data_IF_197707752231
#
_entry.id   IF_197707752231
#
_cell.length_a   1.000
_cell.length_b   1.000
_cell.length_c   1.000
_cell.angle_alpha   90.00
_cell.angle_beta   90.00
_cell.angle_gamma   90.00
#
_symmetry.space_group_name_H-M   'P 1'
#
loop_
_entity.id
_entity.type
_entity.pdbx_description
1 polymer ?
#
# COMPACT_ATOMS: atom_id res chain seq x y z
N UNK A 1 -35.06 -13.70 -20.02
CA UNK A 1 -33.51 -13.83 -19.14
C UNK A 1 -32.11 -13.57 -19.98
N UNK A 2 -31.57 -12.35 -20.39
CA UNK A 2 -30.43 -11.54 -20.57
C UNK A 2 -29.30 -12.16 -19.56
N UNK A 3 -28.63 -13.36 -19.66
CA UNK A 3 -27.91 -13.68 -19.18
C UNK A 3 -26.31 -12.41 -19.31
N UNK A 4 -26.29 -11.28 -17.97
CA UNK A 4 -25.42 -10.78 -17.49
C UNK A 4 -24.56 -12.06 -17.18
N UNK A 5 -23.24 -12.01 -18.35
CA UNK A 5 -21.79 -12.49 -17.89
C UNK A 5 -21.10 -11.23 -17.55
N UNK A 6 -20.87 -11.75 -16.18
CA UNK A 6 -20.18 -10.76 -15.76
C UNK A 6 -18.73 -11.54 -15.65
N UNK A 7 -17.38 -11.17 -16.70
CA UNK A 7 -15.99 -11.84 -17.13
C UNK A 7 -15.86 -10.34 -16.19
N UNK A 8 -15.72 -10.69 -14.68
CA UNK A 8 -14.99 -9.68 -13.87
C UNK A 8 -13.34 -10.20 -13.88
N UNK A 9 -12.52 -10.13 -14.44
CA UNK A 9 -11.30 -10.66 -14.81
C UNK A 9 -10.61 -10.16 -13.46
N UNK A 10 -10.37 -11.50 -13.00
CA UNK A 10 -9.37 -11.15 -11.68
C UNK A 10 -8.09 -11.19 -11.70
N UNK A 11 -7.56 -9.97 -10.90
CA UNK A 11 -5.87 -11.12 -10.69
C UNK A 11 -5.62 -11.96 -10.39
N UNK A 12 -4.94 -12.68 -10.77
CA UNK A 12 -4.83 -13.94 -10.38
C UNK A 12 -3.12 -14.35 -10.18
N UNK A 13 -2.90 -15.65 -9.72
CA UNK A 13 -1.46 -16.19 -9.84
C UNK A 13 -0.88 -17.11 -9.09
N UNK A 14 -0.18 -18.32 -9.28
CA UNK A 14 0.31 -19.18 -8.79
C UNK A 14 1.38 -19.47 -8.09
N UNK A 15 2.29 -18.57 -7.92
CA UNK A 15 3.50 -18.34 -7.15
C UNK A 15 4.12 -16.88 -6.83
N UNK A 16 4.26 -16.36 -5.41
CA UNK A 16 4.32 -15.76 -4.45
C UNK A 16 5.42 -15.44 -3.71
N UNK A 17 6.44 -14.48 -4.17
CA UNK A 17 7.30 -13.86 -3.28
C UNK A 17 7.02 -12.67 -2.35
N UNK A 18 7.81 -12.62 -1.35
CA UNK A 18 7.28 -11.55 -0.84
C UNK A 18 9.09 -11.33 0.32
N UNK A 19 9.32 -9.62 0.00
CA UNK A 19 10.32 -9.40 1.12
C UNK A 19 10.20 -7.87 2.34
N UNK A 20 10.48 -8.21 2.84
CA UNK A 20 10.00 -6.88 4.06
C UNK A 20 11.60 -7.19 4.76
N UNK A 21 11.40 -5.24 5.14
CA UNK A 21 12.89 -4.86 5.63
C UNK A 21 12.19 -3.39 6.59
N UNK A 22 12.71 -3.61 7.94
CA UNK A 22 12.52 -2.63 8.88
C UNK A 22 13.82 -2.32 9.21
N UNK A 23 14.13 -1.00 9.17
CA UNK A 23 15.27 -0.59 10.12
C UNK A 23 14.75 1.10 11.15
N UNK A 24 15.60 0.46 11.94
CA UNK A 24 15.26 1.63 12.98
C UNK A 24 16.61 2.34 13.46
N UNK A 25 16.65 3.67 13.71
CA UNK A 25 17.91 4.31 13.87
C UNK A 25 17.56 5.25 15.00
N UNK A 26 17.67 5.50 16.23
CA UNK A 26 17.62 6.65 17.60
C UNK A 26 18.93 7.22 17.37
N UNK A 27 18.83 8.28 17.33
CA UNK A 27 20.38 9.53 17.80
C UNK A 27 19.78 9.59 19.62
N UNK A 28 21.54 9.12 19.94
CA UNK A 28 21.65 9.04 20.97
C UNK A 28 21.13 7.40 21.57
N UNK A 29 20.87 6.62 21.10
CA UNK A 29 20.19 5.66 21.63
C UNK A 29 19.16 5.38 21.91
N UNK A 30 18.34 6.42 21.95
CA UNK A 30 16.97 7.02 23.01
C UNK A 30 15.50 7.06 21.81
N UNK A 31 15.54 6.00 21.82
CA UNK A 31 13.48 6.07 20.56
C UNK A 31 12.61 6.40 21.23
N UNK A 32 12.09 6.74 22.53
CA UNK A 32 11.52 7.51 23.28
C UNK A 32 11.33 8.49 22.56
N UNK A 33 12.87 9.74 22.62
CA UNK A 33 12.76 11.00 22.06
C UNK A 33 12.65 11.29 20.90
N UNK A 34 13.56 10.26 20.24
CA UNK A 34 13.45 10.98 18.64
C UNK A 34 13.87 9.42 18.05
N UNK A 35 13.39 9.31 16.95
CA UNK A 35 13.18 7.66 15.76
C UNK A 35 13.21 7.71 14.61
N UNK A 36 13.84 7.49 13.89
CA UNK A 36 13.59 7.31 12.30
C UNK A 36 13.44 5.72 12.35
N UNK A 37 12.30 4.95 11.63
CA UNK A 37 11.81 4.13 11.36
C UNK A 37 11.62 4.26 9.74
N UNK A 38 12.07 3.35 8.93
CA UNK A 38 12.14 3.13 7.58
C UNK A 38 11.60 1.66 7.44
N UNK A 39 10.59 1.08 6.19
CA UNK A 39 10.08 0.06 6.06
C UNK A 39 9.97 -0.29 4.83
N UNK A 40 10.61 -0.94 4.16
CA UNK A 40 9.99 -1.50 2.59
C UNK A 40 9.47 -2.84 2.66
N UNK A 41 8.61 -3.19 1.84
CA UNK A 41 8.30 -3.85 1.33
C UNK A 41 7.96 -4.29 0.17
N UNK A 42 8.23 -5.42 -0.87
CA UNK A 42 8.20 -5.82 -1.99
C UNK A 42 7.70 -7.62 -2.09
N UNK A 43 6.65 -7.27 -3.26
CA UNK A 43 5.90 -8.55 -3.71
C UNK A 43 5.62 -8.73 -4.90
N UNK A 44 6.36 -10.21 -5.22
CA UNK A 44 6.05 -10.89 -6.67
C UNK A 44 4.99 -11.46 -6.79
N UNK A 45 4.10 -11.45 -7.98
CA UNK A 45 3.10 -12.60 -8.11
C UNK A 45 3.49 -12.98 -9.55
N UNK A 46 4.00 -14.49 -9.57
CA UNK A 46 3.88 -15.15 -11.09
C UNK A 46 3.58 -16.03 -11.45
N UNK A 47 3.08 -16.51 -12.66
CA UNK A 47 1.89 -17.44 -13.31
C UNK A 47 0.62 -16.96 -13.28
N UNK A 48 0.54 -15.90 -13.85
CA UNK A 48 -1.03 -15.38 -13.37
C UNK A 48 -1.91 -15.60 -14.28
N UNK A 49 -1.47 -16.09 -15.34
CA UNK A 49 -2.33 -17.11 -16.69
C UNK A 49 -1.33 -18.22 -17.11
N UNK A 50 -2.56 -19.32 -17.34
CA UNK A 50 -2.09 -20.12 -18.39
C UNK A 50 -1.74 -19.91 -19.67
N UNK A 51 -1.68 -18.76 -20.55
CA UNK A 51 -1.53 -18.08 -21.51
C UNK A 51 -0.52 -16.90 -21.62
N UNK A 52 -0.49 -16.58 -20.31
CA UNK A 52 0.56 -15.11 -19.61
C UNK A 52 1.88 -16.08 -19.99
N UNK A 53 2.76 -14.73 -20.79
CA UNK A 53 4.09 -15.20 -21.03
C UNK A 53 4.53 -15.20 -19.41
N UNK A 54 5.34 -16.25 -19.23
CA UNK A 54 6.28 -16.43 -17.95
C UNK A 54 7.05 -14.98 -17.21
N UNK A 55 7.50 -14.44 -18.15
CA UNK A 55 8.15 -12.79 -17.80
C UNK A 55 6.75 -12.11 -17.09
N UNK A 56 6.27 -11.89 -17.40
CA UNK A 56 4.66 -11.36 -16.78
C UNK A 56 4.56 -11.45 -15.46
N UNK A 57 4.81 -10.69 -14.83
CA UNK A 57 4.76 -11.04 -13.53
C UNK A 57 3.86 -9.59 -12.36
N UNK A 58 2.64 -9.86 -11.99
CA UNK A 58 2.47 -9.17 -10.81
C UNK A 58 3.95 -7.98 -9.88
N UNK A 59 3.69 -6.76 -10.04
CA UNK A 59 4.51 -6.28 -9.29
C UNK A 59 4.27 -5.34 -7.76
N UNK A 60 4.29 -5.37 -6.68
CA UNK A 60 4.03 -4.27 -5.78
C UNK A 60 5.43 -3.77 -4.68
N UNK A 61 5.50 -2.52 -4.85
CA UNK A 61 6.98 -2.50 -3.43
C UNK A 61 6.27 -1.12 -2.78
N UNK A 62 6.34 -1.16 -1.73
CA UNK A 62 5.96 0.22 -0.90
C UNK A 62 7.21 0.15 0.19
N UNK A 63 7.33 1.99 0.44
CA UNK A 63 8.70 1.94 0.93
C UNK A 63 7.63 3.72 1.71
N UNK A 64 8.24 3.27 3.08
CA UNK A 64 8.02 4.27 4.41
C UNK A 64 9.10 4.62 5.38
N UNK A 65 8.67 5.88 5.47
CA UNK A 65 9.49 6.54 6.57
C UNK A 65 9.00 7.72 7.65
N UNK A 66 8.82 6.94 8.75
CA UNK A 66 8.44 7.92 10.16
C UNK A 66 9.32 8.19 11.16
N UNK A 67 9.58 9.77 11.47
CA UNK A 67 10.07 10.17 12.05
C UNK A 67 9.27 10.96 12.96
N UNK A 68 9.65 10.11 13.83
CA UNK A 68 9.44 10.80 15.51
C UNK A 68 10.71 11.79 16.21
N UNK A 69 10.46 13.14 15.99
CA UNK A 69 11.46 14.22 15.72
C UNK A 69 11.49 14.78 17.98
N UNK A 70 10.46 14.27 18.08
CA UNK A 70 9.96 14.71 19.41
C UNK A 70 9.09 13.45 20.36
N UNK A 71 8.94 12.94 21.47
CA UNK A 71 7.98 11.79 22.40
C UNK A 71 6.34 12.29 21.84
N UNK A 72 5.94 13.16 21.50
CA UNK A 72 4.64 13.74 20.97
C UNK A 72 4.23 13.89 19.85
N UNK A 73 4.87 13.74 18.95
CA UNK A 73 5.23 13.96 16.85
C UNK A 73 5.78 13.13 16.52
N UNK A 74 4.79 12.17 15.72
CA UNK A 74 5.48 12.02 14.45
C UNK A 74 5.03 12.60 13.08
N UNK A 75 6.44 12.52 12.43
CA UNK A 75 5.96 13.09 10.72
C UNK A 75 5.89 11.56 10.01
N UNK A 76 5.27 10.91 8.92
CA UNK A 76 5.34 10.40 8.34
C UNK A 76 5.75 10.35 6.43
N UNK A 77 5.80 9.82 5.71
CA UNK A 77 5.64 9.55 4.34
C UNK A 77 5.88 7.87 4.02
N UNK A 78 5.08 7.88 2.50
CA UNK A 78 4.83 6.98 1.98
C UNK A 78 4.69 6.40 0.85
N UNK A 79 5.39 5.75 -0.29
CA UNK A 79 4.93 5.70 -1.56
C UNK A 79 4.71 4.11 -2.06
N UNK A 80 4.03 4.12 -2.88
CA UNK A 80 3.27 2.82 -3.33
C UNK A 80 3.55 2.51 -4.74
N UNK A 81 3.91 1.23 -4.95
CA UNK A 81 3.71 1.16 -6.49
C UNK A 81 3.05 -0.26 -6.60
N UNK A 82 2.44 -0.79 -7.83
CA UNK A 82 2.06 -1.78 -8.06
C UNK A 82 1.74 -1.43 -9.53
N UNK A 83 2.10 -2.88 -10.07
CA UNK A 83 2.33 -2.99 -11.58
C UNK A 83 1.22 -4.40 -12.03
N UNK A 84 0.32 -4.34 -12.69
CA UNK A 84 -0.12 -5.71 -12.74
C UNK A 84 -0.48 -6.14 -14.34
N UNK A 85 -1.03 -6.97 -14.39
CA UNK A 85 -1.26 -7.81 -15.64
C UNK A 85 -3.05 -8.19 -15.29
N UNK A 86 -3.71 -7.48 -16.24
CA UNK A 86 -5.53 -8.26 -16.46
C UNK A 86 -5.64 -8.91 -17.57
N UNK A 87 -6.01 -10.11 -17.89
CA UNK A 87 -6.10 -11.38 -18.90
C UNK A 87 -7.36 -10.21 -19.35
N UNK A 88 -7.91 -10.58 -20.42
CA UNK A 88 -9.07 -10.07 -20.97
C UNK A 88 -9.03 -10.90 -22.52
N UNK A 89 -10.26 -11.51 -22.79
CA UNK A 89 -10.70 -12.55 -24.04
C UNK A 89 -11.40 -11.41 -24.84
N UNK A 90 -10.88 -11.46 -26.05
CA UNK A 90 -11.20 -10.40 -27.00
C UNK A 90 -11.15 -11.73 -28.20
N UNK A 91 -12.87 -11.73 -28.86
CA UNK A 91 -12.83 -12.42 -29.87
C UNK A 91 -12.29 -13.74 -29.69
N UNK A 92 -11.97 -14.77 -28.73
CA UNK A 92 -11.42 -16.21 -28.47
C UNK A 92 -10.11 -15.98 -27.82
N UNK A 93 -9.45 -15.19 -28.33
CA UNK A 93 -7.90 -14.75 -28.32
C UNK A 93 -7.69 -13.78 -26.32
N UNK A 94 -6.78 -14.73 -25.90
CA UNK A 94 -6.64 -13.92 -24.32
C UNK A 94 -5.11 -12.93 -24.49
N UNK A 95 -5.61 -11.67 -24.09
CA UNK A 95 -4.71 -10.61 -24.22
C UNK A 95 -4.80 -9.99 -22.92
N UNK A 96 -3.48 -9.28 -22.41
CA UNK A 96 -2.64 -8.99 -21.68
C UNK A 96 -2.55 -7.41 -21.05
N UNK A 97 -3.56 -6.62 -20.96
CA UNK A 97 -3.40 -4.97 -20.35
C UNK A 97 -2.50 -4.63 -18.90
N UNK A 98 -1.66 -4.28 -19.50
CA UNK A 98 -0.72 -4.13 -18.61
C UNK A 98 -1.56 -2.71 -17.39
N UNK A 99 -1.51 -2.82 -16.23
CA UNK A 99 -1.67 -1.79 -15.17
C UNK A 99 -0.86 -1.40 -14.27
N UNK A 100 -0.56 -0.01 -13.98
CA UNK A 100 0.35 0.47 -13.05
C UNK A 100 -0.44 1.82 -12.10
N UNK A 101 0.02 1.39 -10.98
CA UNK A 101 -0.75 2.25 -10.06
C UNK A 101 0.32 2.67 -8.91
N UNK A 102 0.26 4.15 -8.62
CA UNK A 102 1.49 4.74 -7.92
C UNK A 102 0.51 5.20 -6.65
N UNK A 103 0.85 5.41 -5.91
CA UNK A 103 -0.07 6.19 -4.49
C UNK A 103 1.75 7.21 -3.08
N UNK A 104 0.85 7.82 -3.16
CA UNK A 104 2.05 8.80 -2.12
C UNK A 104 1.67 9.51 -0.95
N UNK A 105 1.72 9.34 0.64
CA UNK A 105 1.00 9.63 1.29
C UNK A 105 1.85 10.55 2.19
N UNK A 106 1.45 11.42 2.70
CA UNK A 106 2.19 12.60 4.13
C UNK A 106 1.36 12.21 5.20
N UNK A 107 1.67 12.19 6.05
CA UNK A 107 1.09 11.51 7.74
C UNK A 107 1.84 12.96 8.75
N UNK A 108 1.17 12.87 9.59
CA UNK A 108 1.30 13.65 10.91
C UNK A 108 0.83 13.24 11.92
N UNK A 109 1.06 13.18 12.98
CA UNK A 109 0.47 12.35 14.19
C UNK A 109 1.17 13.00 15.27
N UNK A 110 0.02 13.25 16.47
CA UNK A 110 0.22 13.71 17.62
C UNK A 110 -0.38 12.81 18.61
N UNK A 111 0.69 12.73 19.78
CA UNK A 111 0.59 11.73 20.67
C UNK A 111 0.50 12.29 22.20
N UNK A 112 -0.21 13.09 22.60
CA UNK A 112 -0.47 13.93 23.99
C UNK A 112 -0.01 13.38 25.18
N UNK A 113 -0.51 11.40 24.97
CA UNK A 113 -0.36 10.84 25.95
C UNK A 113 0.17 9.35 25.84
N UNK A 114 0.84 8.65 26.48
CA UNK A 114 0.84 7.28 25.66
C UNK A 114 -0.16 6.31 25.42
N UNK A 115 -1.57 7.00 25.41
CA UNK A 115 -2.76 6.19 25.22
C UNK A 115 -3.45 6.80 23.93
N UNK A 116 -3.29 8.25 23.25
CA UNK A 116 -3.84 8.32 22.46
C UNK A 116 -2.71 8.93 21.76
N UNK A 117 -3.80 9.22 20.14
CA UNK A 117 -3.07 9.20 18.93
C UNK A 117 -4.04 9.93 17.59
N UNK A 118 -3.53 11.39 17.74
CA UNK A 118 -4.50 11.85 16.62
C UNK A 118 -3.66 11.92 15.35
N UNK A 119 -4.15 11.58 14.08
CA UNK A 119 -3.21 11.34 12.96
C UNK A 119 -4.10 11.95 11.86
N UNK A 120 -3.31 12.76 10.99
CA UNK A 120 -3.63 13.15 9.70
C UNK A 120 -3.00 12.76 8.87
N UNK A 121 -3.96 11.91 7.86
CA UNK A 121 -2.99 11.37 6.64
C UNK A 121 -3.33 12.04 4.74
N UNK A 122 -3.07 12.38 4.43
CA UNK A 122 -3.07 12.95 3.02
C UNK A 122 -2.63 11.97 1.78
N UNK A 123 -3.00 11.49 0.92
CA UNK A 123 -2.90 10.28 -0.24
C UNK A 123 -3.16 10.88 -1.49
N UNK A 124 -2.30 11.01 -2.39
CA UNK A 124 -2.34 10.93 -3.39
C UNK A 124 -2.21 9.49 -4.54
N UNK A 125 -2.98 9.02 -5.58
CA UNK A 125 -3.21 8.01 -6.19
C UNK A 125 -3.54 8.26 -7.42
N UNK A 126 -1.92 8.13 -8.28
CA UNK A 126 -2.44 8.04 -9.96
C UNK A 126 -2.27 6.77 -10.61
N UNK A 127 -3.23 6.15 -11.01
CA UNK A 127 -3.39 5.19 -11.74
C UNK A 127 -3.11 5.29 -13.51
N UNK A 128 -2.50 4.24 -13.85
CA UNK A 128 -2.60 3.91 -15.97
C UNK A 128 -2.56 2.90 -16.56
N UNK A 129 -2.59 2.63 -17.45
CA UNK A 129 -2.99 1.24 -18.41
C UNK A 129 -4.21 1.09 -18.72
N UNK A 130 -4.53 0.77 -19.45
CA UNK A 130 -5.88 0.25 -20.52
C UNK A 130 -5.57 -0.82 -21.25
N UNK A 131 -6.50 -1.28 -21.16
CA UNK A 131 -7.00 -2.89 -21.92
C UNK A 131 -6.59 -2.97 -23.42
N UNK A 132 -7.09 -4.00 -23.91
CA UNK A 132 -7.61 -3.77 -25.81
C UNK A 132 -8.63 -2.93 -26.15
N UNK A 133 -9.36 -3.07 -25.25
CA UNK A 133 -10.64 -2.73 -25.75
C UNK A 133 -10.49 -0.74 -25.11
N UNK A 134 -9.16 -0.25 -24.87
CA UNK A 134 -9.27 0.89 -24.32
C UNK A 134 -9.82 1.42 -23.12
N UNK A 135 -10.23 0.45 -22.35
CA UNK A 135 -10.89 0.87 -21.09
C UNK A 135 -9.80 0.97 -20.31
N UNK A 136 -10.06 1.55 -18.80
CA UNK A 136 -8.86 1.72 -17.55
C UNK A 136 -9.28 0.63 -16.90
N UNK A 137 -7.84 -0.06 -17.04
CA UNK A 137 -7.72 -1.05 -15.76
C UNK A 137 -7.95 -1.20 -14.29
N UNK A 138 -7.69 -0.15 -14.00
CA UNK A 138 -8.04 0.47 -13.01
C UNK A 138 -9.13 1.48 -12.73
N UNK A 139 -10.20 0.66 -12.41
CA UNK A 139 -11.62 2.09 -13.00
C UNK A 139 -11.39 2.85 -11.63
N UNK A 140 -11.20 4.11 -12.12
CA UNK A 140 -11.37 5.49 -11.53
C UNK A 140 -11.05 5.84 -10.34
N UNK A 141 -9.60 5.38 -9.78
CA UNK A 141 -9.38 5.40 -8.44
C UNK A 141 -9.50 7.08 -7.67
N UNK A 142 -9.83 7.44 -6.68
CA UNK A 142 -9.60 8.40 -5.92
C UNK A 142 -8.30 9.16 -5.79
N UNK A 143 -8.22 10.19 -6.48
CA UNK A 143 -6.74 10.78 -6.57
C UNK A 143 -6.47 11.25 -5.76
N UNK A 144 -6.95 11.90 -4.74
CA UNK A 144 -6.92 12.20 -3.55
C UNK A 144 -7.66 11.80 -2.50
N UNK A 145 -7.26 11.54 -1.39
CA UNK A 145 -7.72 10.99 -0.18
C UNK A 145 -6.97 12.20 0.88
N UNK A 146 -8.19 12.39 1.95
CA UNK A 146 -7.83 12.67 3.80
C UNK A 146 -8.38 11.62 4.58
N UNK A 147 -7.13 11.23 5.88
CA UNK A 147 -7.85 10.32 6.51
C UNK A 147 -7.54 11.09 7.63
N UNK A 148 -8.36 10.97 8.30
CA UNK A 148 -8.57 11.74 10.08
C UNK A 148 -8.96 10.57 10.96
N UNK A 149 -7.36 10.06 11.66
CA UNK A 149 -7.58 9.34 12.68
C UNK A 149 -7.53 9.48 14.12
N UNK A 150 -8.45 8.94 15.08
CA UNK A 150 -8.30 9.52 16.59
C UNK A 150 -8.27 7.95 17.36
N UNK A 151 -7.58 7.86 17.88
CA UNK A 151 -6.84 5.86 18.64
C UNK A 151 -7.03 6.34 20.02
N UNK A 152 -7.66 5.64 21.30
CA UNK A 152 -7.90 5.74 22.44
C UNK A 152 -7.68 4.54 23.11
N UNK A 153 -6.53 4.55 23.69
CA UNK A 153 -6.52 3.29 24.79
C UNK A 153 -7.09 3.42 26.09
N UNK A 154 -8.14 2.76 26.57
CA UNK A 154 -8.67 2.56 27.23
C UNK A 154 -8.08 1.22 28.41
N UNK A 155 -7.68 2.08 29.73
CA UNK A 155 -7.17 0.48 30.28
C UNK A 155 -6.57 0.84 31.70
N UNK A 156 -6.18 0.22 32.87
CA UNK A 156 -5.46 0.68 33.39
C UNK A 156 -4.22 1.19 34.06
N UNK A 157 -3.85 1.56 34.72
CA UNK A 157 -1.96 1.93 34.95
C UNK A 157 -1.93 1.00 35.55
N UNK A 158 -1.40 -0.41 35.49
CA UNK A 158 -0.89 -1.45 36.09
C UNK A 158 0.46 -0.43 36.93
N UNK A 159 0.31 0.17 38.30
CA UNK A 159 1.77 0.73 38.82
C UNK A 159 2.97 -0.51 38.82
N UNK A 160 3.73 -0.30 38.30
CA UNK A 160 4.81 -0.52 38.38
C UNK A 160 5.77 0.14 37.47
N UNK A 161 6.62 1.37 38.79
CA UNK A 161 7.41 0.41 39.67
C UNK A 161 8.08 -0.81 39.16
N UNK A 162 9.51 -0.56 38.29
CA UNK A 162 10.39 -0.77 38.24
C UNK A 162 11.29 0.11 37.03
#
# INVERSE_FOLDING_TARGET
DVQHHSHAASFSGKRMWISDLVWKWAPDGNNRHQQLRLNWEYAQVSGINRYADHAMRHRASSLGTVWRFNPAWELGVRTDWLEVYKAENHSGDIEFGQGRLKENAIMVAYKPTHRQTLRLQLTQQRASGVNDAGEAIFANPARRSIQLQYVIGIGAHGAHAY
#
